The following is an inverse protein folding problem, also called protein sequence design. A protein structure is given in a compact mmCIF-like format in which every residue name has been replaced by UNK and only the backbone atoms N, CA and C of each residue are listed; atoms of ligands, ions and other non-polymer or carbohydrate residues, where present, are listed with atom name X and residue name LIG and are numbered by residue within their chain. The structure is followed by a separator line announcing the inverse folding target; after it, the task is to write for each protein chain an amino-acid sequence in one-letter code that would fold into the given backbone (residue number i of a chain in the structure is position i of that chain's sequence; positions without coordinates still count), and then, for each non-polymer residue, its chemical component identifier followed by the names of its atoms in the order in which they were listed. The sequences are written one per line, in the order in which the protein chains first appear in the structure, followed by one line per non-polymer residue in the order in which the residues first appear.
data_IF_412475791516
#
_entry.id   IF_412475791516
#
_cell.length_a   1.000
_cell.length_b   1.000
_cell.length_c   1.000
_cell.angle_alpha   90.00
_cell.angle_beta   90.00
_cell.angle_gamma   90.00
#
_symmetry.space_group_name_H-M   'P 1'
#
loop_
_entity.id
_entity.type
_entity.pdbx_description
1 polymer ?
#
# COMPACT_ATOMS: atom_id res chain seq x y z
N UNK A 1 -9.60 -5.27 -3.31
CA UNK A 1 -8.15 -6.62 -2.99
C UNK A 1 -8.13 -7.32 -1.74
N UNK A 2 -7.64 -8.71 -1.47
CA UNK A 2 -7.16 -8.85 -0.72
C UNK A 2 -6.15 -8.31 0.05
N UNK A 3 -5.81 -7.66 1.01
CA UNK A 3 -4.80 -7.17 1.74
C UNK A 3 -4.26 -7.74 2.43
N UNK A 4 -2.91 -7.25 3.10
CA UNK A 4 -2.55 -6.93 4.53
C UNK A 4 -1.83 -5.82 5.12
N UNK A 5 -1.18 -6.19 6.01
CA UNK A 5 -0.14 -4.67 6.37
C UNK A 5 2.13 -5.05 6.71
N UNK A 6 2.17 -4.32 6.28
CA UNK A 6 3.43 -4.10 6.56
C UNK A 6 4.51 -2.81 7.02
N UNK A 7 5.73 -2.88 7.31
CA UNK A 7 6.43 -1.99 8.34
C UNK A 7 7.52 -1.55 7.00
N UNK A 8 7.16 -0.33 7.17
CA UNK A 8 8.33 0.02 6.03
C UNK A 8 9.93 -0.23 6.03
N UNK A 9 10.34 -0.73 7.41
CA UNK A 9 11.84 -0.99 7.44
C UNK A 9 12.00 -2.89 7.19
N UNK A 10 10.47 -3.48 6.88
CA UNK A 10 10.77 -5.00 6.43
C UNK A 10 11.31 -5.51 5.59
N UNK A 11 11.58 -6.70 5.22
CA UNK A 11 12.19 -6.92 4.25
C UNK A 11 11.40 -7.60 3.31
N UNK A 12 12.00 -7.21 2.20
CA UNK A 12 11.02 -7.83 0.53
C UNK A 12 11.04 -9.08 0.63
N UNK A 13 12.05 -10.37 1.22
CA UNK A 13 11.65 -11.65 1.13
C UNK A 13 9.94 -11.58 2.08
N UNK A 14 10.02 -11.15 2.96
CA UNK A 14 8.82 -11.37 4.06
C UNK A 14 7.86 -10.77 3.51
N UNK A 15 7.67 -9.60 2.35
CA UNK A 15 6.56 -8.91 1.98
C UNK A 15 6.43 -10.01 0.70
N UNK A 16 7.48 -10.74 0.16
CA UNK A 16 7.12 -11.51 -1.04
C UNK A 16 6.20 -13.28 -0.47
N UNK A 17 6.59 -13.32 0.94
CA UNK A 17 5.73 -14.28 1.58
C UNK A 17 4.59 -14.54 1.57
N UNK A 18 3.86 -12.79 2.14
CA UNK A 18 2.68 -12.24 2.36
C UNK A 18 1.86 -12.36 1.55
N UNK A 19 2.56 -11.60 0.26
CA UNK A 19 2.07 -11.68 -1.25
C UNK A 19 1.62 -13.03 -1.99
N UNK A 20 2.08 -14.26 -1.51
CA UNK A 20 1.45 -15.38 -1.58
C UNK A 20 0.06 -15.80 -1.54
N UNK A 21 -0.03 -14.88 -0.28
CA UNK A 21 -2.08 -15.39 -0.07
C UNK A 21 -2.74 -13.66 -0.06
N UNK A 22 -2.46 -12.52 -0.69
CA UNK A 22 -3.16 -11.27 -0.62
C UNK A 22 -2.36 -10.68 -1.94
N UNK A 23 -3.54 -10.19 -2.19
CA UNK A 23 -3.15 -9.12 -3.88
C UNK A 23 -2.05 -7.80 -3.44
N UNK A 24 -2.65 -7.34 -2.36
CA UNK A 24 -1.23 -6.45 -1.96
C UNK A 24 -0.81 -6.00 -0.48
N UNK A 25 0.03 -5.46 -0.19
CA UNK A 25 0.63 -4.44 1.53
C UNK A 25 0.50 -3.56 1.48
N UNK A 26 -0.48 -3.38 2.56
CA UNK A 26 -0.04 -1.59 2.77
C UNK A 26 1.10 -1.42 4.21
N UNK A 27 2.12 -0.47 3.59
CA UNK A 27 3.22 0.00 4.01
C UNK A 27 2.67 1.33 5.27
N UNK A 28 3.30 0.70 6.23
CA UNK A 28 3.02 1.48 7.28
C UNK A 28 4.63 2.12 7.27
N UNK A 29 4.77 3.59 7.69
CA UNK A 29 5.82 4.20 8.48
C UNK A 29 5.52 4.20 9.63
N UNK A 30 6.18 5.20 10.55
CA UNK A 30 6.49 5.16 11.76
C UNK A 30 4.89 5.47 12.95
N UNK A 31 4.30 6.03 11.65
CA UNK A 31 2.88 6.85 12.48
C UNK A 31 1.76 6.73 11.46
N UNK A 32 2.01 6.46 9.99
CA UNK A 32 0.87 6.62 9.06
C UNK A 32 1.16 5.66 8.00
N UNK A 33 0.40 5.23 7.18
CA UNK A 33 0.15 4.53 5.72
C UNK A 33 1.37 5.68 4.91
N UNK A 34 2.25 5.15 4.19
CA UNK A 34 3.01 5.58 3.14
C UNK A 34 2.97 5.16 1.83
N UNK A 35 2.64 3.92 1.79
CA UNK A 35 2.19 3.15 0.23
C UNK A 35 1.69 1.27 0.08
N UNK A 36 1.66 1.18 -0.87
CA UNK A 36 1.15 -0.14 -0.94
C UNK A 36 2.10 -1.21 -1.98
N UNK A 37 2.41 -2.38 -1.91
CA UNK A 37 3.16 -3.17 -2.37
C UNK A 37 2.36 -3.78 -2.91
N UNK A 38 2.77 -4.72 -4.13
CA UNK A 38 1.83 -5.51 -4.82
C UNK A 38 2.86 -6.46 -5.53
N UNK A 39 3.09 -7.78 -6.33
CA UNK A 39 3.97 -8.73 -6.39
C UNK A 39 4.87 -7.79 -7.63
N UNK A 40 4.52 -6.77 -8.59
CA UNK A 40 5.36 -6.16 -9.49
C UNK A 40 6.21 -5.60 -8.61
N UNK A 41 6.22 -5.54 -7.68
CA UNK A 41 7.00 -4.02 -7.30
C UNK A 41 8.11 -5.11 -6.32
N UNK A 42 8.44 -6.50 -6.17
CA UNK A 42 9.12 -7.51 -5.63
C UNK A 42 10.64 -7.97 -6.81
N UNK A 43 10.37 -7.38 -7.33
CA UNK A 43 11.82 -7.34 -8.56
C UNK A 43 12.88 -6.02 -8.10
N UNK A 44 12.52 -5.30 -7.24
CA UNK A 44 13.70 -4.13 -6.94
C UNK A 44 14.13 -4.62 -5.89
N UNK A 45 15.38 -3.93 -5.56
CA UNK A 45 16.22 -4.23 -4.31
C UNK A 45 15.65 -2.92 -3.02
N UNK A 46 15.87 -2.85 -1.70
CA UNK A 46 16.00 -2.20 -0.83
C UNK A 46 14.85 -2.53 0.19
N UNK A 47 14.35 -1.80 1.11
CA UNK A 47 13.28 -2.73 2.08
C UNK A 47 12.10 -1.79 1.53
N UNK A 48 10.66 -2.39 2.22
CA UNK A 48 9.42 -2.04 1.73
C UNK A 48 9.10 -0.88 1.51
N UNK A 49 9.53 0.34 2.44
CA UNK A 49 9.28 1.39 2.36
C UNK A 49 10.08 2.23 0.68
N UNK A 50 11.38 1.91 0.21
CA UNK A 50 12.49 2.47 -0.56
C UNK A 50 11.19 1.78 -1.65
N UNK A 51 10.31 0.68 -1.24
CA UNK A 51 9.74 -0.43 -2.94
C UNK A 51 8.54 -0.08 -3.33
N UNK A 52 8.14 0.92 -1.73
CA UNK A 52 6.12 0.77 -2.50
C UNK A 52 6.06 1.99 -3.22
N UNK A 53 4.75 2.09 -3.49
CA UNK A 53 3.89 2.75 -4.85
C UNK A 53 3.24 4.16 -3.86
N UNK A 54 4.24 4.67 -4.01
CA UNK A 54 3.48 6.09 -3.24
C UNK A 54 3.05 7.13 -3.70
N UNK A 55 2.36 6.64 -5.00
CA UNK A 55 1.11 7.33 -5.84
C UNK A 55 -0.36 7.04 -5.12
N UNK A 56 -0.39 7.07 -3.99
CA UNK A 56 -1.65 6.61 -3.21
C UNK A 56 -2.73 7.80 -2.65
N UNK A 57 -3.46 7.29 -2.37
CA UNK A 57 -4.30 8.62 -1.54
C UNK A 57 -5.25 7.53 0.01
N UNK A 58 -5.39 8.19 0.91
CA UNK A 58 -5.76 7.66 2.35
C UNK A 58 -6.55 8.68 2.31
N UNK A 59 -8.05 7.91 2.72
CA UNK A 59 -9.42 8.57 2.89
C UNK A 59 -9.91 9.76 1.71
N UNK A 60 -9.30 9.26 0.60
CA UNK A 60 -9.69 11.20 -0.16
C UNK A 60 -11.29 11.25 -0.47
N UNK A 61 -11.06 12.32 -0.74
CA UNK A 61 -12.86 12.85 -1.42
C UNK A 61 -12.55 12.16 -2.80
N UNK A 62 -13.99 12.40 -3.39
CA UNK A 62 -14.32 11.83 -4.53
C UNK A 62 -13.59 13.16 -5.81
N UNK A 63 -13.41 14.01 -5.29
CA UNK A 63 -13.24 14.96 -6.10
C UNK A 63 -11.05 14.82 -6.16
N UNK A 64 -10.69 14.38 -4.79
CA UNK A 64 -9.30 14.40 -5.38
C UNK A 64 -9.35 13.04 -5.86
N UNK A 65 -9.69 11.72 -6.10
CA UNK A 65 -9.47 10.75 -6.24
C UNK A 65 -9.78 10.79 -8.44
N UNK A 66 -10.45 12.07 -8.17
CA UNK A 66 -10.36 11.92 -10.13
C UNK A 66 -9.81 13.70 -10.42
N UNK A 67 -9.25 14.42 -9.09
CA UNK A 67 -8.43 15.26 -9.46
C UNK A 67 -6.56 14.80 -9.80
N UNK A 68 -6.53 13.95 -8.79
CA UNK A 68 -5.23 13.08 -8.53
C UNK A 68 -4.89 11.92 -9.50
N UNK A 69 -6.04 11.32 -9.64
CA UNK A 69 -5.84 9.90 -10.20
C UNK A 69 -4.72 8.78 -9.88
N UNK A 70 -5.02 8.38 -8.53
CA UNK A 70 -3.78 7.48 -7.70
C UNK A 70 -4.04 6.45 -8.27
N UNK A 71 -2.68 5.75 -8.40
CA UNK A 71 -3.09 4.15 -8.19
C UNK A 71 -3.75 3.20 -7.39
N UNK A 72 -3.48 3.63 -5.93
CA UNK A 72 -4.39 3.13 -5.21
C UNK A 72 -5.22 4.03 -4.18
N UNK A 73 -6.10 3.79 -3.55
CA UNK A 73 -7.02 4.68 -2.74
C UNK A 73 -6.85 3.77 -1.81
N UNK A 74 -6.38 3.85 -0.40
CA UNK A 74 -6.75 3.09 0.75
C UNK A 74 -7.88 4.11 1.55
N UNK A 75 -8.97 3.13 2.67
CA UNK A 75 -9.80 3.54 3.20
C UNK A 75 -9.31 3.10 4.36
N UNK A 76 -9.63 3.85 5.47
CA UNK A 76 -9.12 3.39 6.87
C UNK A 76 -10.68 3.71 7.94
N UNK A 77 -10.69 2.84 8.92
CA UNK A 77 -11.50 2.90 10.45
C UNK A 77 -10.76 3.48 11.66
N UNK A 78 -10.86 3.87 12.08
CA UNK A 78 -10.25 4.42 13.54
C UNK A 78 -8.77 4.37 13.06
N UNK A 79 -7.91 4.88 12.11
CA UNK A 79 -6.72 4.74 11.75
C UNK A 79 -6.24 3.19 11.22
N UNK A 80 -7.14 2.30 11.34
CA UNK A 80 -6.32 1.02 10.54
C UNK A 80 -6.66 0.89 9.04
N UNK A 81 -6.30 0.38 8.05
CA UNK A 81 -7.01 0.34 6.85
C UNK A 81 -7.39 -0.95 6.87
N UNK A 82 -8.71 -0.61 6.46
CA UNK A 82 -10.16 -1.63 5.90
C UNK A 82 -10.45 -1.85 4.57
N UNK A 83 -9.84 -1.14 3.87
CA UNK A 83 -9.91 -1.62 2.41
C UNK A 83 -8.32 -0.53 1.79
N UNK A 84 -8.18 -1.60 0.51
CA UNK A 84 -7.05 -1.21 -0.85
C UNK A 84 -7.83 -1.36 -1.77
N UNK A 85 -7.90 -0.11 -2.83
CA UNK A 85 -8.95 -0.36 -4.13
C UNK A 85 -7.44 0.15 -5.08
N UNK A 86 -7.64 -0.21 -6.63
CA UNK A 86 -7.02 0.61 -7.48
C UNK A 86 -7.55 2.14 -7.91
N UNK A 87 -7.32 3.48 -8.45
CA UNK A 87 -8.13 4.31 -8.71
C UNK A 87 -8.70 4.09 -10.12
N UNK A 88 -9.68 5.03 -10.01
CA UNK A 88 -10.63 5.07 -11.22
C UNK A 88 -9.55 5.34 -12.50
#
# INVERSE_FOLDING_TARGET
MEFSTIGCEDSLDEAKVRLESVDALIVWGSDSIIGVLTSIHMERGGNCGEVCELDILVDPSKDEIKTRMPIFVVTTDNDEPVSVNHGP
#
